data_IF_193809898130
#
_entry.id   IF_193809898130
#
_cell.length_a   1.000
_cell.length_b   1.000
_cell.length_c   1.000
_cell.angle_alpha   90.00
_cell.angle_beta   90.00
_cell.angle_gamma   90.00
#
_symmetry.space_group_name_H-M   'P 1'
#
loop_
_entity.id
_entity.type
_entity.pdbx_description
1 polymer ?
#
# COMPACT_ATOMS: atom_id res chain seq x y z
N UNK A 1 16.72 12.64 53.95
CA UNK A 1 17.35 12.63 52.63
C UNK A 1 18.26 11.94 51.91
N UNK A 2 18.83 11.01 52.34
CA UNK A 2 19.97 9.94 51.38
C UNK A 2 18.34 8.69 50.46
N UNK A 3 17.27 9.02 51.48
CA UNK A 3 15.79 8.08 50.68
C UNK A 3 14.96 9.26 49.67
N UNK A 4 14.78 10.45 49.48
CA UNK A 4 14.80 11.24 48.38
C UNK A 4 15.63 11.22 47.39
N UNK A 5 16.71 11.49 47.79
CA UNK A 5 18.09 11.41 46.35
C UNK A 5 17.79 10.35 45.71
N UNK A 6 17.43 9.07 46.11
CA UNK A 6 17.25 7.97 45.92
C UNK A 6 15.85 7.55 44.68
N UNK A 7 15.17 8.15 45.43
CA UNK A 7 13.90 8.53 44.63
C UNK A 7 13.50 9.32 43.61
N UNK A 8 14.36 10.22 43.56
CA UNK A 8 14.23 11.43 42.34
C UNK A 8 15.19 10.53 41.53
N UNK A 9 16.35 10.09 41.41
CA UNK A 9 17.38 9.26 40.84
C UNK A 9 16.60 8.40 40.28
N UNK A 10 15.30 7.43 41.00
CA UNK A 10 14.94 6.49 40.22
C UNK A 10 13.89 6.89 39.30
N UNK A 11 13.15 7.88 39.68
CA UNK A 11 11.95 8.73 38.71
C UNK A 11 12.98 9.69 37.61
N UNK A 12 14.05 10.14 37.41
CA UNK A 12 14.40 10.40 36.44
C UNK A 12 14.69 9.74 35.64
N UNK A 13 15.14 8.29 35.83
CA UNK A 13 15.73 7.32 34.92
C UNK A 13 14.71 6.37 34.18
N UNK A 14 13.27 6.76 34.57
CA UNK A 14 11.98 6.16 33.64
C UNK A 14 11.58 7.90 33.57
N UNK A 15 12.01 8.80 33.54
CA UNK A 15 11.48 9.94 32.38
C UNK A 15 12.41 9.73 31.11
N UNK A 16 13.47 9.31 31.32
CA UNK A 16 14.22 9.33 30.41
C UNK A 16 14.25 7.71 29.56
N UNK A 17 13.70 7.00 29.80
CA UNK A 17 13.24 5.64 29.29
C UNK A 17 11.78 6.17 28.21
N UNK A 18 11.42 6.65 28.12
CA UNK A 18 10.22 6.81 27.22
C UNK A 18 10.54 7.90 26.32
N UNK A 19 11.38 8.83 26.14
CA UNK A 19 11.83 9.11 24.81
C UNK A 19 12.65 8.58 23.84
N UNK A 20 11.63 7.00 23.33
CA UNK A 20 12.24 6.62 22.18
C UNK A 20 11.37 6.66 21.53
N UNK A 21 11.84 7.51 20.26
CA UNK A 21 11.94 8.06 19.23
C UNK A 21 10.86 7.03 18.29
N UNK A 22 9.43 6.86 18.12
CA UNK A 22 8.71 6.35 17.09
C UNK A 22 9.22 6.18 15.97
N UNK A 23 9.93 4.95 15.77
CA UNK A 23 10.39 4.67 14.77
C UNK A 23 9.97 3.76 13.95
N UNK A 24 8.49 3.58 14.09
CA UNK A 24 7.79 3.08 13.65
C UNK A 24 6.86 3.77 12.45
N UNK A 25 6.84 4.74 13.01
CA UNK A 25 5.69 6.07 12.09
C UNK A 25 6.55 6.74 11.72
N UNK A 26 8.09 7.24 12.10
CA UNK A 26 8.69 8.92 11.23
C UNK A 26 9.49 7.52 9.93
N UNK A 27 10.03 7.11 9.39
CA UNK A 27 11.26 6.74 8.73
C UNK A 27 10.52 5.80 7.34
N UNK A 28 9.70 4.93 7.58
CA UNK A 28 9.38 4.63 6.24
C UNK A 28 7.35 4.91 6.13
N UNK A 29 6.92 5.84 6.70
CA UNK A 29 6.15 6.67 5.86
C UNK A 29 5.98 6.47 4.22
N UNK A 30 5.00 6.06 3.89
CA UNK A 30 4.64 6.27 2.25
C UNK A 30 5.30 5.50 0.93
N UNK A 31 6.10 4.19 2.33
CA UNK A 31 7.34 3.19 1.51
C UNK A 31 5.91 2.26 0.55
N UNK A 32 5.73 1.98 1.41
CA UNK A 32 4.74 0.38 1.28
C UNK A 32 3.67 1.37 -0.04
N UNK A 33 3.14 2.82 0.35
CA UNK A 33 2.69 2.85 -1.31
C UNK A 33 3.12 3.25 -2.50
N UNK A 34 4.58 3.93 -2.14
CA UNK A 34 5.69 3.87 -3.46
C UNK A 34 5.87 2.26 -3.96
N UNK A 35 6.10 1.41 -2.94
CA UNK A 35 6.65 0.05 -3.57
C UNK A 35 4.74 -0.12 -4.43
N UNK A 36 3.73 -0.17 -3.85
CA UNK A 36 1.97 -0.38 -4.60
C UNK A 36 2.48 0.34 -5.87
N UNK A 37 2.65 1.53 -6.07
CA UNK A 37 2.66 2.53 -7.47
C UNK A 37 3.66 1.97 -8.04
N UNK A 38 5.25 1.46 -7.60
CA UNK A 38 6.10 0.54 -8.71
C UNK A 38 5.70 -0.49 -9.04
N UNK A 39 4.85 -1.55 -8.71
CA UNK A 39 4.51 -2.66 -9.15
C UNK A 39 3.39 -2.55 -10.19
N UNK A 40 2.54 -1.34 -9.85
CA UNK A 40 1.97 -1.07 -11.05
C UNK A 40 2.31 -0.49 -12.46
N UNK A 41 3.15 0.10 -12.65
CA UNK A 41 4.08 0.53 -13.42
C UNK A 41 4.53 -0.57 -14.00
N UNK A 42 4.01 -0.82 -15.74
CA UNK A 42 3.90 -2.41 -16.62
C UNK A 42 5.18 -2.00 -17.47
N UNK A 43 5.40 -0.47 -17.53
CA UNK A 43 6.58 -0.56 -18.65
C UNK A 43 7.04 0.94 -17.94
N UNK A 44 8.34 1.12 -16.92
CA UNK A 44 8.59 2.50 -16.94
C UNK A 44 9.69 3.15 -17.91
N UNK A 45 10.36 2.44 -18.92
CA UNK A 45 10.65 2.67 -19.76
C UNK A 45 9.38 3.97 -21.16
N UNK A 46 8.41 3.62 -20.93
CA UNK A 46 7.17 4.17 -22.21
C UNK A 46 7.05 5.31 -22.13
N UNK A 47 7.54 6.02 -20.84
CA UNK A 47 7.54 7.54 -21.74
C UNK A 47 8.51 8.39 -21.83
N UNK A 48 9.67 7.23 -22.15
CA UNK A 48 11.04 7.74 -22.76
C UNK A 48 11.54 8.36 -24.03
N UNK A 49 10.37 7.83 -24.86
CA UNK A 49 10.35 8.03 -26.20
C UNK A 49 9.02 8.36 -26.89
N UNK A 50 8.82 9.87 -27.31
CA UNK A 50 7.53 9.62 -27.96
C UNK A 50 7.12 9.32 -29.28
N UNK A 51 7.72 8.12 -29.63
CA UNK A 51 7.35 7.61 -30.76
C UNK A 51 6.39 6.92 -30.07
N UNK A 52 5.27 5.92 -31.04
CA UNK A 52 4.16 5.09 -30.91
C UNK A 52 4.74 4.01 -30.61
N UNK A 53 4.63 2.98 -29.48
CA UNK A 53 5.01 1.83 -29.12
C UNK A 53 4.67 0.95 -29.89
N UNK A 54 5.25 -0.27 -30.32
CA UNK A 54 5.44 -1.04 -31.21
C UNK A 54 4.35 -1.82 -30.94
N UNK A 55 2.92 -2.18 -31.80
CA UNK A 55 1.83 -2.55 -31.89
C UNK A 55 1.96 -4.23 -31.44
N UNK A 56 0.57 -4.49 -30.92
CA UNK A 56 0.56 -5.86 -31.18
C UNK A 56 0.77 -7.06 -32.48
N UNK A 57 1.08 -7.88 -32.52
CA UNK A 57 1.44 -8.96 -33.75
C UNK A 57 -0.72 -9.19 -34.13
N UNK A 58 -0.60 -9.24 -35.42
CA UNK A 58 -2.18 -9.18 -35.40
C UNK A 58 -3.17 -10.59 -34.68
N UNK A 59 -2.14 -11.62 -34.70
CA UNK A 59 -2.91 -12.60 -33.57
C UNK A 59 -2.67 -12.82 -32.21
N UNK A 60 -1.62 -11.93 -31.61
CA UNK A 60 -1.59 -10.81 -30.05
C UNK A 60 -2.96 -10.05 -30.14
N UNK A 61 -3.47 -9.31 -31.11
CA UNK A 61 -4.40 -8.08 -31.22
C UNK A 61 -5.73 -9.00 -30.94
N UNK A 62 -5.62 -9.65 -32.13
CA UNK A 62 -7.11 -10.65 -31.95
C UNK A 62 -7.42 -11.27 -30.83
N UNK A 63 -6.58 -12.18 -29.84
CA UNK A 63 -6.44 -12.71 -28.90
C UNK A 63 -6.94 -12.01 -28.01
N UNK A 64 -6.43 -10.69 -27.75
CA UNK A 64 -6.43 -9.34 -26.74
C UNK A 64 -7.80 -9.32 -26.40
N UNK A 65 -8.49 -8.81 -28.21
CA UNK A 65 -9.84 -8.30 -27.68
C UNK A 65 -11.06 -9.64 -27.56
N UNK A 66 -10.52 -10.96 -28.13
CA UNK A 66 -11.29 -11.83 -27.88
C UNK A 66 -11.36 -11.96 -26.61
N UNK A 67 -10.39 -12.24 -25.97
CA UNK A 67 -10.28 -11.98 -24.24
C UNK A 67 -10.84 -11.26 -23.34
N UNK A 68 -11.13 -9.81 -24.02
CA UNK A 68 -11.76 -9.06 -23.74
C UNK A 68 -13.03 -9.13 -23.44
N UNK A 69 -13.77 -9.16 -25.20
CA UNK A 69 -14.77 -9.29 -25.25
C UNK A 69 -15.83 -10.74 -24.49
N UNK A 70 -15.04 -11.76 -24.51
CA UNK A 70 -15.94 -12.87 -23.89
C UNK A 70 -15.50 -12.89 -22.27
N UNK A 71 -14.63 -11.83 -21.73
CA UNK A 71 -14.61 -11.80 -20.28
C UNK A 71 -13.09 -13.22 -19.88
N UNK A 72 -12.59 -13.56 -18.96
CA UNK A 72 -11.93 -14.66 -18.45
C UNK A 72 -13.01 -15.06 -17.65
N UNK A 73 -13.24 -15.95 -18.33
CA UNK A 73 -14.02 -17.17 -16.80
C UNK A 73 -12.47 -17.47 -15.68
N UNK A 74 -11.97 -17.55 -15.91
CA UNK A 74 -11.01 -17.47 -14.79
C UNK A 74 -11.47 -16.23 -13.61
N UNK A 75 -12.20 -15.26 -13.99
CA UNK A 75 -12.43 -14.06 -12.58
C UNK A 75 -13.23 -14.93 -11.57
N UNK A 76 -13.62 -16.55 -12.10
CA UNK A 76 -14.01 -17.01 -11.33
C UNK A 76 -13.81 -18.31 -10.16
N UNK A 77 -12.21 -17.81 -9.86
CA UNK A 77 -11.71 -18.78 -9.17
C UNK A 77 -10.38 -17.93 -8.89
N UNK A 78 -9.99 -17.12 -8.22
CA UNK A 78 -9.91 -16.50 -7.11
C UNK A 78 -10.22 -16.66 -5.95
N UNK A 79 -9.31 -17.49 -4.65
CA UNK A 79 -9.82 -18.08 -3.75
C UNK A 79 -10.36 -16.41 -2.65
N UNK A 80 -10.82 -16.62 -1.57
CA UNK A 80 -11.36 -15.45 -1.09
C UNK A 80 -10.38 -14.22 -0.70
N UNK A 81 -10.47 -13.46 -1.95
CA UNK A 81 -9.91 -12.19 -1.76
C UNK A 81 -10.81 -11.20 -0.62
N UNK A 82 -10.11 -10.62 0.36
CA UNK A 82 -11.20 -9.85 1.24
C UNK A 82 -12.16 -8.65 0.53
N UNK A 83 -13.57 -8.80 0.21
CA UNK A 83 -13.99 -8.17 -0.44
C UNK A 83 -14.28 -6.81 -0.31
N UNK A 84 -13.28 -6.05 -0.49
CA UNK A 84 -13.49 -4.56 -0.27
C UNK A 84 -14.68 -3.96 -1.24
N UNK A 85 -15.71 -3.94 -0.37
CA UNK A 85 -17.12 -3.60 -0.76
C UNK A 85 -16.92 -1.52 -0.64
N UNK A 86 -16.33 -0.99 -1.62
CA UNK A 86 -16.16 0.40 -2.14
C UNK A 86 -17.63 0.86 -2.34
N UNK A 87 -18.37 1.27 -1.70
CA UNK A 87 -19.63 2.30 -1.72
C UNK A 87 -19.22 3.45 -2.51
N UNK A 88 -20.07 4.02 -3.49
CA UNK A 88 -19.95 5.05 -4.25
C UNK A 88 -20.49 5.83 -3.51
N UNK A 89 -21.35 5.57 -3.02
CA UNK A 89 -22.44 6.68 -2.52
C UNK A 89 -21.84 7.62 -1.31
N UNK A 90 -21.85 9.11 -1.86
CA UNK A 90 -21.55 9.85 -0.74
C UNK A 90 -22.16 9.88 0.22
N UNK A 91 -21.60 9.06 1.50
CA UNK A 91 -22.82 9.38 2.82
C UNK A 91 -22.15 7.96 2.98
N UNK A 92 -20.93 8.60 4.64
CA UNK A 92 -20.66 8.18 5.65
C UNK A 92 -19.63 6.85 5.56
N UNK A 93 -18.32 7.00 6.54
CA UNK A 93 -17.47 6.78 6.55
C UNK A 93 -18.02 5.83 8.04
N UNK A 94 -17.75 4.83 8.17
CA UNK A 94 -17.74 4.20 9.27
C UNK A 94 -16.94 3.33 9.95
N UNK A 95 -16.01 3.74 10.61
CA UNK A 95 -15.05 3.45 11.20
C UNK A 95 -15.30 2.02 12.42
N UNK A 96 -15.15 0.90 12.36
CA UNK A 96 -14.98 -0.03 13.29
C UNK A 96 -13.58 -0.27 13.82
N UNK A 97 -13.06 0.24 14.88
CA UNK A 97 -12.19 0.18 15.47
C UNK A 97 -12.48 -1.42 16.14
N UNK A 98 -11.23 -2.48 16.21
CA UNK A 98 -10.81 -3.50 17.01
C UNK A 98 -10.14 -2.85 18.01
#
# INVERSE_FOLDING_TARGET
MKKLWIACAALAALLLAGCNEDRRTTWDHGEATKEIFASQIANPEAGKSNAPGAGLDGKAAERVIKTYQEGDDKTKQSGPAPAINLNLNSGGSQGSGQ
#
